data_IF_557027181205
#
_entry.id   IF_557027181205
#
_cell.length_a   1.000
_cell.length_b   1.000
_cell.length_c   1.000
_cell.angle_alpha   90.00
_cell.angle_beta   90.00
_cell.angle_gamma   90.00
#
_symmetry.space_group_name_H-M   'P 1'
#
loop_
_entity.id
_entity.type
_entity.pdbx_description
1 polymer ?
#
# COMPACT_ATOMS: atom_id res chain seq x y z
N UNK A 1 -8.07 -12.49 -5.85
CA UNK A 1 -6.79 -12.31 -4.73
C UNK A 1 -5.92 -11.68 -5.42
N UNK A 2 -6.17 -10.18 -4.51
CA UNK A 2 -4.99 -9.15 -4.97
C UNK A 2 -3.75 -9.69 -4.12
N UNK A 3 -2.58 -9.04 -4.95
CA UNK A 3 -1.38 -9.42 -4.22
C UNK A 3 -0.06 -8.26 -4.74
N UNK A 4 0.72 -7.84 -3.39
CA UNK A 4 1.53 -6.93 -3.63
C UNK A 4 2.71 -7.58 -3.20
N UNK A 5 3.82 -7.55 -4.06
CA UNK A 5 4.92 -8.11 -3.98
C UNK A 5 6.20 -7.21 -3.83
N UNK A 6 6.99 -7.06 -3.05
CA UNK A 6 8.05 -5.58 -2.52
C UNK A 6 7.83 -4.34 -2.98
N UNK A 7 6.46 -4.31 -2.99
CA UNK A 7 6.04 -2.18 -3.63
C UNK A 7 6.38 -1.40 -2.82
N UNK A 8 6.94 -0.70 -3.02
CA UNK A 8 7.43 0.90 -2.45
C UNK A 8 7.00 2.00 -2.84
N UNK A 9 7.41 3.08 -2.35
CA UNK A 9 6.86 4.39 -2.92
C UNK A 9 7.31 5.90 -2.31
N UNK A 10 7.95 6.59 -3.25
CA UNK A 10 8.71 7.55 -2.66
C UNK A 10 8.07 8.71 -3.24
N UNK A 11 7.65 9.85 -2.45
CA UNK A 11 7.16 11.15 -2.70
C UNK A 11 7.92 12.34 -2.22
N UNK A 12 8.46 13.23 -3.09
CA UNK A 12 9.46 14.40 -2.91
C UNK A 12 10.38 13.80 -2.33
N UNK A 13 11.17 13.15 -2.36
CA UNK A 13 12.12 11.89 -1.65
C UNK A 13 12.26 11.49 -0.28
N UNK A 14 10.94 11.51 0.25
CA UNK A 14 10.75 10.92 1.41
C UNK A 14 9.72 9.30 0.93
N UNK A 15 10.30 8.18 1.60
CA UNK A 15 9.17 7.36 1.52
C UNK A 15 8.21 6.70 2.02
N UNK A 16 7.24 6.77 1.14
CA UNK A 16 5.87 6.93 1.81
C UNK A 16 5.33 5.19 1.79
N UNK A 17 6.17 4.59 1.44
CA UNK A 17 6.02 3.21 1.51
C UNK A 17 7.31 2.05 1.14
N UNK A 18 7.51 1.90 2.29
CA UNK A 18 8.94 0.43 2.42
C UNK A 18 8.47 -0.39 1.43
N UNK A 19 9.54 -0.98 1.12
CA UNK A 19 9.18 -2.63 0.48
C UNK A 19 8.44 -4.02 1.18
N UNK A 20 7.16 -3.33 0.46
CA UNK A 20 5.81 -4.19 1.65
C UNK A 20 5.17 -5.25 0.54
N UNK A 21 5.42 -6.25 1.25
CA UNK A 21 4.44 -7.76 0.42
C UNK A 21 3.06 -7.83 1.09
N UNK A 22 2.04 -7.81 0.17
CA UNK A 22 0.95 -8.47 1.36
C UNK A 22 0.30 -9.11 0.01
N UNK A 23 -0.65 -9.96 0.85
CA UNK A 23 -2.17 -10.51 -0.28
C UNK A 23 -3.42 -10.59 0.79
N UNK A 24 -3.78 -10.17 -0.22
CA UNK A 24 -5.08 -9.71 0.34
C UNK A 24 -6.28 -10.91 -0.41
N UNK A 25 -7.50 -11.50 0.41
CA UNK A 25 -8.37 -12.10 -0.49
C UNK A 25 -9.31 -11.71 -0.79
N UNK A 26 -9.42 -12.94 -1.68
CA UNK A 26 -11.06 -12.07 -2.49
C UNK A 26 -12.46 -12.62 -0.86
N UNK A 27 -13.00 -11.76 -0.83
CA UNK A 27 -14.09 -11.83 0.08
C UNK A 27 -13.94 -11.88 1.20
N UNK A 28 -12.85 -11.09 1.71
CA UNK A 28 -12.67 -10.74 3.07
C UNK A 28 -12.84 -9.50 3.33
N UNK A 29 -12.84 -8.91 4.57
CA UNK A 29 -13.29 -7.82 5.15
C UNK A 29 -11.56 -7.59 5.34
N UNK A 30 -10.73 -6.76 4.90
CA UNK A 30 -9.34 -6.14 5.61
C UNK A 30 -9.28 -4.89 5.77
N UNK A 31 -8.35 -5.03 7.23
CA UNK A 31 -8.42 -3.02 7.78
C UNK A 31 -7.17 -3.16 7.32
N UNK A 32 -6.60 -1.60 7.15
CA UNK A 32 -5.49 -0.77 7.50
C UNK A 32 -5.53 -0.01 8.54
N UNK A 33 -4.89 -0.25 9.77
CA UNK A 33 -4.20 0.49 10.41
C UNK A 33 -2.98 0.91 10.92
N UNK A 34 -2.67 2.26 11.51
CA UNK A 34 -1.53 3.32 11.67
C UNK A 34 -1.66 4.28 12.10
N UNK A 35 -0.95 5.14 12.30
CA UNK A 35 -0.90 6.50 12.93
C UNK A 35 -0.80 7.12 11.35
N UNK A 36 -1.16 8.66 11.51
CA UNK A 36 -1.48 9.58 10.15
C UNK A 36 -0.13 9.71 9.96
N UNK A 37 0.25 9.28 8.69
CA UNK A 37 1.50 9.64 8.19
C UNK A 37 1.91 8.05 7.60
N UNK A 38 1.07 7.18 7.99
CA UNK A 38 1.88 5.85 8.15
C UNK A 38 1.80 5.22 6.57
N UNK A 39 1.38 6.17 5.59
CA UNK A 39 1.75 5.62 4.14
C UNK A 39 0.03 4.48 3.67
N UNK A 40 -0.91 4.86 4.75
CA UNK A 40 -2.13 3.94 4.56
C UNK A 40 -2.86 4.38 2.79
N UNK A 41 -3.38 5.70 3.01
CA UNK A 41 -3.60 6.38 1.63
C UNK A 41 -2.91 5.88 0.73
N UNK A 42 -1.50 6.16 0.48
CA UNK A 42 -0.84 5.24 -0.31
C UNK A 42 -0.51 4.23 -0.87
N UNK A 43 -0.65 3.41 -0.11
CA UNK A 43 -0.98 2.24 -0.34
C UNK A 43 -2.50 1.79 -0.99
N UNK A 44 -3.30 2.24 -0.66
CA UNK A 44 -4.61 2.30 -1.02
C UNK A 44 -5.25 2.68 -2.35
N UNK A 45 -3.84 3.88 -2.36
CA UNK A 45 -3.86 4.27 -4.16
C UNK A 45 -3.34 3.37 -4.99
N UNK A 46 -2.11 3.49 -4.50
CA UNK A 46 -1.56 2.16 -5.59
C UNK A 46 -2.39 0.94 -5.48
N UNK A 47 -2.81 0.12 -4.57
CA UNK A 47 -3.91 -1.24 -4.51
C UNK A 47 -5.08 -0.95 -5.41
N UNK A 48 -5.20 0.49 -5.63
CA UNK A 48 -6.45 0.89 -6.75
C UNK A 48 -6.23 1.10 -8.00
N UNK A 49 -4.61 1.09 -8.69
CA UNK A 49 -3.74 1.45 -10.08
C UNK A 49 -3.94 2.79 -9.77
N UNK A 50 -4.33 3.89 -9.17
CA UNK A 50 -4.28 4.94 -8.90
C UNK A 50 -2.87 5.76 -9.54
N UNK A 51 -2.18 5.23 -8.57
CA UNK A 51 -0.54 5.57 -8.33
C UNK A 51 0.24 4.15 -9.20
N UNK A 52 1.28 4.54 -9.52
CA UNK A 52 2.70 3.35 -9.80
C UNK A 52 3.39 3.14 -8.62
N UNK A 53 3.71 2.17 -8.82
CA UNK A 53 4.89 1.81 -7.50
C UNK A 53 6.26 2.50 -7.76
#
# INVERSE_FOLDING_TARGET
>A
MLELQGVSRSVGGRAHIHPTSLTLQRGSMNVLLGPTLSGKTSLMRLMAGLDQP
#
